data_IF_846189461180
#
_entry.id   IF_846189461180
#
_cell.length_a   1.000
_cell.length_b   1.000
_cell.length_c   1.000
_cell.angle_alpha   90.00
_cell.angle_beta   90.00
_cell.angle_gamma   90.00
#
_symmetry.space_group_name_H-M   'P 1'
#
loop_
_entity.id
_entity.type
_entity.pdbx_description
1 polymer ?
#
# COMPACT_ATOMS: atom_id res chain seq x y z
N UNK A 1 -80.93 -30.86 -113.89
CA UNK A 1 -80.23 -32.62 -113.10
C UNK A 1 -80.05 -31.38 -112.36
N UNK A 2 -80.18 -31.63 -111.25
CA UNK A 2 -80.51 -32.74 -109.93
C UNK A 2 -79.11 -32.66 -109.55
N UNK A 3 -78.97 -32.12 -107.68
CA UNK A 3 -79.80 -32.23 -106.78
C UNK A 3 -78.90 -31.77 -105.40
N UNK A 4 -79.76 -31.14 -104.63
CA UNK A 4 -79.62 -30.84 -103.27
C UNK A 4 -78.32 -30.62 -102.10
N UNK A 5 -77.87 -29.94 -101.57
CA UNK A 5 -78.36 -29.96 -100.07
C UNK A 5 -78.11 -28.67 -99.29
N UNK A 6 -79.17 -28.61 -97.94
CA UNK A 6 -78.95 -27.32 -97.14
C UNK A 6 -78.01 -27.41 -96.12
N UNK A 7 -77.22 -26.58 -95.87
CA UNK A 7 -76.47 -26.21 -94.82
C UNK A 7 -77.29 -25.06 -93.81
N UNK A 8 -77.77 -25.62 -92.35
CA UNK A 8 -77.98 -24.54 -91.59
C UNK A 8 -76.97 -23.68 -91.03
N UNK A 9 -76.98 -22.47 -90.77
CA UNK A 9 -76.08 -21.62 -89.95
C UNK A 9 -76.43 -21.72 -88.68
N UNK A 10 -75.47 -22.06 -88.31
CA UNK A 10 -75.53 -22.17 -86.35
C UNK A 10 -74.24 -21.60 -85.63
N UNK A 11 -74.73 -20.18 -84.89
CA UNK A 11 -73.60 -19.35 -84.09
C UNK A 11 -73.32 -19.98 -83.04
N UNK A 12 -71.92 -19.80 -82.65
CA UNK A 12 -70.90 -19.90 -81.69
C UNK A 12 -70.80 -18.94 -81.60
N UNK A 13 -71.38 -18.84 -79.70
CA UNK A 13 -71.04 -17.87 -79.14
C UNK A 13 -69.69 -18.40 -78.39
N UNK A 14 -68.30 -17.24 -78.50
CA UNK A 14 -67.15 -17.66 -77.48
C UNK A 14 -67.59 -17.43 -75.87
N UNK A 15 -67.45 -18.02 -75.77
CA UNK A 15 -67.37 -17.97 -73.98
C UNK A 15 -65.64 -17.95 -73.88
N UNK A 16 -65.72 -16.18 -73.37
CA UNK A 16 -64.31 -16.01 -72.90
C UNK A 16 -64.41 -16.77 -71.21
N UNK A 17 -63.18 -17.63 -71.59
CA UNK A 17 -62.74 -18.51 -70.13
C UNK A 17 -62.06 -17.81 -69.88
N UNK A 18 -62.41 -16.57 -68.93
CA UNK A 18 -60.99 -15.66 -68.09
C UNK A 18 -60.86 -17.24 -67.54
N UNK A 19 -59.63 -18.00 -67.18
CA UNK A 19 -58.67 -18.49 -66.65
C UNK A 19 -58.36 -17.99 -65.18
N UNK A 20 -58.95 -17.73 -64.46
CA UNK A 20 -57.71 -17.42 -63.03
C UNK A 20 -57.17 -18.44 -62.80
N UNK A 21 -56.03 -17.86 -62.41
CA UNK A 21 -54.83 -18.59 -61.81
C UNK A 21 -55.06 -19.07 -60.78
N UNK A 22 -55.23 -20.64 -60.99
CA UNK A 22 -55.09 -20.88 -60.00
C UNK A 22 -54.20 -21.15 -58.92
N UNK A 23 -54.61 -20.41 -57.83
CA UNK A 23 -52.90 -20.92 -56.47
C UNK A 23 -53.09 -22.04 -55.94
N UNK A 24 -52.61 -22.64 -56.74
CA UNK A 24 -52.00 -24.27 -56.12
C UNK A 24 -50.91 -24.18 -55.31
N UNK A 25 -50.50 -24.85 -54.18
CA UNK A 25 -49.23 -24.81 -53.50
C UNK A 25 -48.47 -26.20 -54.14
N UNK A 26 -47.50 -25.52 -54.94
CA UNK A 26 -46.53 -26.76 -54.91
C UNK A 26 -46.25 -27.48 -53.99
N UNK A 27 -46.33 -28.47 -53.75
CA UNK A 27 -46.38 -29.69 -52.63
C UNK A 27 -45.46 -30.79 -53.35
N UNK A 28 -44.24 -30.92 -53.18
CA UNK A 28 -43.51 -32.19 -53.69
C UNK A 28 -43.36 -33.26 -52.51
N UNK A 29 -44.14 -34.31 -52.85
CA UNK A 29 -44.29 -35.37 -51.70
C UNK A 29 -43.13 -36.02 -51.06
N UNK A 30 -41.61 -35.77 -52.06
CA UNK A 30 -40.75 -36.52 -52.15
C UNK A 30 -39.24 -35.58 -51.98
N UNK A 31 -38.18 -36.01 -51.77
CA UNK A 31 -37.04 -34.96 -51.69
C UNK A 31 -36.75 -34.30 -52.73
N UNK A 32 -36.58 -33.03 -52.92
CA UNK A 32 -36.34 -31.75 -53.80
C UNK A 32 -34.91 -31.56 -53.83
N UNK A 33 -34.38 -31.79 -55.38
CA UNK A 33 -33.15 -31.92 -55.72
C UNK A 33 -33.21 -30.66 -56.54
N UNK A 34 -32.59 -29.26 -56.27
CA UNK A 34 -32.76 -28.63 -57.43
C UNK A 34 -31.19 -28.38 -57.67
N UNK A 35 -31.69 -29.07 -59.23
CA UNK A 35 -29.95 -28.38 -59.74
C UNK A 35 -29.71 -26.80 -60.44
N UNK A 36 -28.75 -26.46 -59.67
CA UNK A 36 -28.92 -24.89 -60.13
C UNK A 36 -28.32 -24.16 -58.75
N UNK A 37 -28.95 -23.00 -58.64
CA UNK A 37 -29.78 -21.85 -57.60
C UNK A 37 -31.44 -21.73 -57.72
N UNK A 38 -31.58 -21.56 -56.09
CA UNK A 38 -32.58 -21.39 -55.27
C UNK A 38 -33.42 -19.82 -55.15
N UNK A 39 -34.42 -19.20 -55.90
CA UNK A 39 -35.07 -17.92 -55.47
C UNK A 39 -35.91 -18.43 -54.64
N UNK A 40 -36.28 -17.59 -53.23
CA UNK A 40 -37.04 -17.48 -52.62
C UNK A 40 -37.60 -15.81 -52.28
N UNK A 41 -38.91 -15.42 -52.37
CA UNK A 41 -39.42 -14.35 -51.80
C UNK A 41 -40.33 -13.68 -52.85
N UNK A 42 -40.72 -12.26 -52.60
CA UNK A 42 -41.67 -11.27 -53.43
C UNK A 42 -41.09 -10.99 -54.81
N UNK A 43 -39.52 -10.26 -54.93
CA UNK A 43 -38.60 -9.57 -55.49
C UNK A 43 -37.59 -10.60 -56.15
N UNK A 44 -38.34 -11.82 -56.43
CA UNK A 44 -37.55 -12.60 -57.13
C UNK A 44 -38.18 -12.48 -58.57
N UNK A 45 -37.59 -12.73 -59.69
CA UNK A 45 -37.78 -12.50 -61.06
C UNK A 45 -37.20 -13.80 -62.04
N UNK A 46 -38.45 -13.78 -62.52
CA UNK A 46 -37.61 -14.95 -63.84
C UNK A 46 -36.18 -14.28 -64.90
N UNK A 47 -35.76 -15.47 -64.92
CA UNK A 47 -34.12 -15.31 -65.54
C UNK A 47 -33.33 -14.47 -64.80
N UNK A 48 -33.40 -14.83 -63.53
CA UNK A 48 -32.34 -13.91 -62.27
C UNK A 48 -30.49 -14.80 -62.44
N UNK A 49 -29.67 -13.96 -62.44
CA UNK A 49 -28.49 -14.42 -62.45
C UNK A 49 -27.77 -14.32 -61.26
N UNK A 50 -28.06 -15.41 -61.04
CA UNK A 50 -26.77 -16.04 -59.18
C UNK A 50 -25.82 -16.03 -58.81
N UNK A 51 -25.03 -15.77 -60.20
CA UNK A 51 -23.30 -16.04 -59.96
C UNK A 51 -23.21 -17.08 -59.04
N UNK A 52 -22.43 -16.58 -57.71
CA UNK A 52 -22.50 -18.18 -56.58
C UNK A 52 -23.39 -18.18 -55.76
N UNK A 53 -24.54 -17.50 -55.81
CA UNK A 53 -25.54 -18.26 -54.89
C UNK A 53 -26.38 -18.90 -54.83
N UNK A 54 -26.00 -20.00 -54.13
CA UNK A 54 -26.94 -21.45 -54.28
C UNK A 54 -28.48 -21.11 -53.79
N UNK A 55 -28.50 -20.52 -52.50
CA UNK A 55 -29.75 -19.70 -52.53
C UNK A 55 -30.18 -18.51 -52.40
N UNK A 56 -30.68 -17.72 -52.42
CA UNK A 56 -30.88 -16.29 -53.08
C UNK A 56 -32.32 -15.99 -52.24
N UNK A 57 -32.36 -15.03 -50.97
CA UNK A 57 -33.60 -14.65 -50.65
C UNK A 57 -34.13 -12.96 -51.06
N UNK A 58 -35.16 -13.12 -51.30
CA UNK A 58 -35.28 -11.30 -51.91
C UNK A 58 -36.67 -10.90 -51.55
N UNK A 59 -37.00 -10.25 -50.35
CA UNK A 59 -37.99 -9.40 -50.29
C UNK A 59 -36.96 -8.37 -49.29
N UNK A 60 -38.30 -7.12 -48.29
CA UNK A 60 -37.90 -6.50 -47.22
C UNK A 60 -37.71 -7.75 -46.05
N UNK A 61 -38.44 -8.53 -45.92
CA UNK A 61 -38.02 -8.87 -44.62
C UNK A 61 -37.70 -10.62 -44.45
N UNK A 62 -36.67 -10.85 -44.51
CA UNK A 62 -35.90 -11.88 -44.76
C UNK A 62 -35.40 -12.73 -43.23
N UNK A 63 -36.88 -13.89 -43.18
CA UNK A 63 -36.07 -14.94 -42.25
C UNK A 63 -36.10 -16.67 -42.77
N UNK A 64 -35.41 -17.11 -42.06
CA UNK A 64 -35.81 -18.38 -42.48
C UNK A 64 -35.74 -19.30 -40.63
N UNK A 65 -36.71 -19.47 -40.83
CA UNK A 65 -37.91 -19.95 -38.88
C UNK A 65 -37.52 -21.23 -39.35
N UNK A 66 -36.55 -21.69 -38.21
CA UNK A 66 -37.36 -23.43 -37.38
C UNK A 66 -38.12 -23.74 -36.88
N UNK A 67 -39.43 -23.55 -37.05
CA UNK A 67 -40.70 -24.16 -36.81
C UNK A 67 -40.05 -25.65 -35.52
N UNK A 68 -39.89 -25.87 -34.61
CA UNK A 68 -40.30 -27.22 -33.40
C UNK A 68 -41.46 -27.55 -33.81
N UNK A 69 -42.28 -28.57 -34.47
CA UNK A 69 -43.41 -29.03 -34.02
C UNK A 69 -43.96 -30.30 -32.90
N UNK A 70 -42.30 -30.64 -32.23
CA UNK A 70 -42.23 -31.89 -31.43
C UNK A 70 -43.37 -31.73 -30.22
N UNK A 71 -44.09 -32.25 -29.71
CA UNK A 71 -45.13 -32.31 -29.13
C UNK A 71 -44.76 -33.51 -27.77
N UNK A 72 -44.05 -34.35 -28.02
CA UNK A 72 -43.68 -35.33 -26.59
C UNK A 72 -42.42 -34.36 -25.49
N UNK A 73 -42.71 -34.83 -24.36
CA UNK A 73 -41.91 -34.04 -23.46
C UNK A 73 -40.32 -34.31 -23.79
N UNK A 74 -40.36 -35.04 -24.01
CA UNK A 74 -38.19 -35.79 -23.79
C UNK A 74 -37.81 -35.15 -25.23
N UNK A 75 -38.43 -34.45 -26.08
CA UNK A 75 -37.75 -33.37 -27.23
C UNK A 75 -37.46 -31.98 -26.73
N UNK A 76 -36.55 -31.43 -27.46
CA UNK A 76 -36.44 -29.92 -27.24
C UNK A 76 -37.17 -29.54 -28.34
N UNK A 77 -37.50 -28.13 -28.18
CA UNK A 77 -39.18 -27.39 -28.54
C UNK A 77 -38.67 -26.14 -29.15
N UNK A 78 -37.65 -25.60 -29.04
CA UNK A 78 -37.38 -24.22 -29.07
C UNK A 78 -36.68 -23.70 -30.38
N UNK A 79 -37.88 -22.77 -30.61
CA UNK A 79 -38.09 -22.32 -32.13
C UNK A 79 -37.04 -21.66 -32.40
N UNK A 80 -35.99 -21.77 -33.43
CA UNK A 80 -34.87 -20.76 -34.22
C UNK A 80 -35.51 -19.56 -35.33
N UNK A 81 -34.39 -18.84 -35.66
CA UNK A 81 -34.74 -18.13 -36.87
C UNK A 81 -33.19 -17.51 -37.00
N UNK A 82 -32.93 -17.57 -38.44
CA UNK A 82 -32.48 -16.73 -38.57
C UNK A 82 -32.62 -15.41 -39.36
N UNK A 83 -32.29 -13.58 -38.94
CA UNK A 83 -32.52 -12.49 -39.15
C UNK A 83 -31.73 -12.32 -40.09
N UNK A 84 -32.35 -11.62 -40.91
CA UNK A 84 -31.60 -10.55 -42.02
C UNK A 84 -32.27 -9.12 -41.93
N UNK A 85 -31.84 -8.01 -41.54
CA UNK A 85 -32.31 -6.72 -40.95
C UNK A 85 -33.99 -6.92 -39.94
N UNK A 86 -33.81 -5.57 -39.24
CA UNK A 86 -35.07 -5.15 -38.59
C UNK A 86 -36.47 -4.86 -39.63
N UNK A 87 -37.61 -5.42 -39.64
CA UNK A 87 -39.04 -5.23 -40.13
C UNK A 87 -38.88 -3.62 -40.15
N UNK A 88 -39.07 -2.69 -39.23
CA UNK A 88 -39.27 -1.26 -38.84
C UNK A 88 -38.52 -0.45 -39.53
N UNK A 89 -39.02 0.59 -40.22
CA UNK A 89 -39.04 1.29 -40.47
C UNK A 89 -37.86 2.03 -40.23
N UNK A 90 -36.36 2.58 -40.65
CA UNK A 90 -35.54 3.20 -39.44
C UNK A 90 -35.06 1.66 -38.48
N UNK A 91 -35.43 0.65 -38.59
CA UNK A 91 -34.25 -0.24 -37.38
C UNK A 91 -33.20 -1.18 -38.31
N UNK A 92 -32.23 -1.80 -37.67
CA UNK A 92 -31.07 -1.94 -37.68
C UNK A 92 -31.05 -2.92 -38.48
N UNK A 93 -29.67 -2.64 -39.31
CA UNK A 93 -29.35 -3.18 -40.69
C UNK A 93 -27.95 -4.59 -39.81
N UNK A 94 -28.70 -5.69 -39.74
CA UNK A 94 -27.87 -6.95 -38.89
C UNK A 94 -28.29 -8.28 -39.54
N UNK A 95 -27.33 -8.96 -39.00
CA UNK A 95 -27.50 -10.61 -39.45
C UNK A 95 -27.97 -11.33 -37.38
N UNK A 96 -28.78 -11.94 -36.97
CA UNK A 96 -28.94 -12.07 -35.71
C UNK A 96 -29.67 -13.64 -36.10
N UNK A 97 -29.37 -14.66 -34.83
CA UNK A 97 -30.11 -15.37 -34.41
C UNK A 97 -31.20 -15.60 -33.46
N UNK A 98 -32.23 -15.72 -33.41
CA UNK A 98 -33.32 -15.40 -32.69
C UNK A 98 -33.71 -17.01 -31.90
N UNK A 99 -33.96 -16.88 -30.69
CA UNK A 99 -35.15 -17.80 -29.83
C UNK A 99 -35.81 -17.31 -29.95
N UNK A 100 -36.72 -17.78 -30.85
CA UNK A 100 -38.50 -17.49 -31.23
C UNK A 100 -39.23 -17.62 -29.97
N UNK A 101 -39.25 -18.94 -29.59
CA UNK A 101 -39.93 -19.58 -28.20
C UNK A 101 -39.98 -18.76 -26.65
N UNK A 102 -38.49 -18.22 -26.71
CA UNK A 102 -37.80 -17.49 -25.70
C UNK A 102 -37.95 -15.80 -25.92
N UNK A 103 -38.20 -15.10 -26.70
CA UNK A 103 -38.13 -14.03 -26.99
C UNK A 103 -37.15 -13.52 -26.69
N UNK A 104 -35.74 -14.17 -26.95
CA UNK A 104 -34.48 -13.59 -26.78
C UNK A 104 -33.92 -13.57 -28.58
N UNK A 105 -32.54 -13.00 -28.44
CA UNK A 105 -31.63 -12.32 -29.41
C UNK A 105 -30.34 -12.67 -29.22
N UNK A 106 -29.64 -14.45 -29.26
CA UNK A 106 -28.90 -14.64 -28.33
C UNK A 106 -27.29 -13.74 -28.98
N UNK A 107 -27.55 -13.90 -30.59
CA UNK A 107 -26.19 -13.49 -31.25
C UNK A 107 -27.13 -12.24 -32.52
N UNK A 108 -25.70 -11.42 -32.25
CA UNK A 108 -26.45 -10.37 -33.55
C UNK A 108 -25.03 -9.82 -34.07
N UNK A 109 -24.98 -10.08 -35.04
CA UNK A 109 -23.71 -8.91 -36.26
C UNK A 109 -24.19 -7.53 -36.42
N UNK A 110 -24.42 -6.13 -36.44
CA UNK A 110 -24.84 -5.82 -37.20
C UNK A 110 -23.88 -5.01 -38.02
N UNK A 111 -24.63 -4.60 -39.31
CA UNK A 111 -23.95 -3.87 -40.20
C UNK A 111 -22.41 -3.27 -39.96
N UNK A 112 -21.54 -3.16 -41.11
CA UNK A 112 -19.93 -2.15 -40.88
C UNK A 112 -19.55 -2.65 -39.17
N UNK A 113 -19.87 -3.68 -38.73
CA UNK A 113 -18.94 -4.61 -38.15
C UNK A 113 -17.63 -5.09 -38.52
N UNK A 114 -16.58 -4.75 -37.98
CA UNK A 114 -15.25 -5.08 -38.99
C UNK A 114 -14.99 -6.40 -39.10
N UNK A 115 -14.00 -7.00 -40.09
CA UNK A 115 -13.36 -7.86 -40.15
C UNK A 115 -13.15 -8.64 -39.03
N UNK A 116 -13.13 -9.92 -38.43
CA UNK A 116 -13.17 -10.55 -37.19
C UNK A 116 -13.36 -9.75 -35.59
N UNK A 117 -14.30 -8.93 -36.10
CA UNK A 117 -14.73 -8.55 -34.61
C UNK A 117 -15.43 -9.80 -33.59
N UNK A 118 -15.51 -10.76 -34.10
CA UNK A 118 -15.32 -11.71 -33.13
C UNK A 118 -14.82 -12.88 -34.43
N UNK A 119 -13.59 -13.41 -33.49
CA UNK A 119 -13.23 -14.75 -34.72
C UNK A 119 -12.67 -15.76 -33.69
N UNK A 120 -13.12 -17.06 -34.45
CA UNK A 120 -12.86 -18.28 -33.07
C UNK A 120 -12.04 -19.05 -34.52
N UNK A 121 -11.02 -18.95 -33.90
CA UNK A 121 -9.71 -20.09 -34.93
C UNK A 121 -10.00 -21.55 -35.18
N UNK A 122 -9.36 -22.23 -35.49
CA UNK A 122 -9.00 -23.58 -35.34
C UNK A 122 -8.82 -24.57 -34.57
N UNK A 123 -7.78 -23.38 -33.25
CA UNK A 123 -7.39 -24.21 -32.10
C UNK A 123 -8.62 -23.94 -30.94
N UNK A 124 -9.42 -23.23 -31.61
CA UNK A 124 -10.83 -22.72 -30.19
C UNK A 124 -10.44 -21.62 -29.70
N UNK A 125 -9.37 -20.48 -29.73
CA UNK A 125 -9.03 -19.00 -29.56
C UNK A 125 -10.06 -18.48 -30.30
N UNK A 126 -9.85 -17.91 -29.04
CA UNK A 126 -11.18 -16.43 -29.66
C UNK A 126 -10.22 -15.17 -29.74
N UNK A 127 -10.42 -14.66 -30.95
CA UNK A 127 -9.93 -13.10 -31.57
C UNK A 127 -10.77 -11.84 -31.25
N UNK A 128 -10.64 -11.09 -30.51
CA UNK A 128 -11.44 -9.63 -30.51
C UNK A 128 -10.80 -8.84 -31.24
N UNK A 129 -11.54 -8.58 -32.86
CA UNK A 129 -10.18 -7.63 -33.36
C UNK A 129 -9.12 -8.44 -34.04
N UNK A 130 -8.71 -9.74 -34.18
CA UNK A 130 -7.85 -10.51 -34.86
C UNK A 130 -8.25 -11.37 -35.33
N UNK A 131 -7.85 -11.84 -36.50
CA UNK A 131 -7.75 -13.46 -37.43
C UNK A 131 -6.72 -14.45 -36.89
N UNK A 132 -5.93 -13.92 -36.08
CA UNK A 132 -4.69 -14.89 -35.39
C UNK A 132 -4.51 -14.97 -33.72
N UNK A 133 -5.49 -15.22 -32.93
CA UNK A 133 -5.18 -15.08 -31.64
C UNK A 133 -4.18 -15.94 -31.26
N UNK A 134 -2.80 -15.37 -30.31
CA UNK A 134 -2.16 -15.76 -29.80
C UNK A 134 -2.26 -16.72 -28.48
N UNK A 135 -3.61 -16.49 -27.71
CA UNK A 135 -3.74 -17.26 -26.43
C UNK A 135 -5.27 -17.47 -26.62
N UNK A 136 -5.50 -18.26 -25.70
CA UNK A 136 -6.94 -18.44 -25.56
C UNK A 136 -8.09 -16.98 -26.12
N UNK A 137 -8.03 -16.38 -25.36
CA UNK A 137 -8.88 -14.62 -25.68
C UNK A 137 -7.43 -13.56 -25.64
N UNK A 138 -7.76 -13.18 -27.39
CA UNK A 138 -6.68 -12.11 -27.91
C UNK A 138 -7.56 -10.74 -28.31
N UNK A 139 -7.29 -9.43 -27.38
CA UNK A 139 -8.42 -8.27 -27.63
C UNK A 139 -6.75 -7.48 -28.41
N UNK A 140 -7.14 -6.84 -29.59
CA UNK A 140 -6.44 -5.93 -30.04
C UNK A 140 -6.86 -4.97 -30.31
N UNK A 141 -6.78 -4.02 -29.69
CA UNK A 141 -6.89 -2.67 -29.71
C UNK A 141 -5.52 -1.38 -30.18
N UNK A 142 -5.88 -0.10 -30.69
CA UNK A 142 -4.44 0.70 -31.24
C UNK A 142 -4.58 1.61 -29.84
N UNK A 143 -5.28 1.57 -28.43
CA UNK A 143 -4.75 1.97 -27.52
C UNK A 143 -5.20 1.44 -26.47
N UNK A 144 -5.19 0.94 -25.34
CA UNK A 144 -5.44 0.89 -24.26
C UNK A 144 -6.71 -0.89 -24.31
N UNK A 145 -6.43 -1.82 -24.84
CA UNK A 145 -6.80 -2.96 -24.78
C UNK A 145 -7.55 -2.84 -24.08
N UNK A 146 -9.14 -3.41 -23.35
CA UNK A 146 -9.61 -3.53 -21.94
C UNK A 146 -10.92 -4.80 -21.60
N UNK A 147 -10.99 -5.41 -21.24
CA UNK A 147 -11.97 -6.29 -20.11
C UNK A 147 -12.51 -4.78 -19.52
N UNK A 148 -14.33 -5.30 -19.59
CA UNK A 148 -15.08 -4.59 -18.75
C UNK A 148 -15.97 -5.46 -18.10
N UNK A 149 -16.10 -5.34 -16.65
CA UNK A 149 -17.03 -6.03 -16.03
C UNK A 149 -17.50 -5.21 -15.02
N UNK A 150 -19.28 -5.11 -15.55
CA UNK A 150 -20.24 -4.07 -15.71
C UNK A 150 -21.73 -5.19 -14.52
N UNK A 151 -21.66 -4.14 -13.26
CA UNK A 151 -23.05 -4.78 -12.85
C UNK A 151 -23.97 -3.42 -13.04
N UNK A 152 -25.09 -3.65 -13.77
CA UNK A 152 -25.94 -2.79 -14.47
C UNK A 152 -27.38 -2.57 -13.60
N UNK A 153 -27.44 -3.30 -12.24
CA UNK A 153 -28.24 -2.75 -11.43
C UNK A 153 -29.65 -3.56 -11.63
N UNK A 154 -29.59 -4.49 -12.55
CA UNK A 154 -30.99 -5.11 -12.95
C UNK A 154 -31.76 -6.12 -12.12
N UNK A 155 -30.71 -6.60 -11.03
CA UNK A 155 -30.25 -7.60 -9.82
C UNK A 155 -30.77 -6.73 -8.91
N UNK A 156 -31.12 -5.49 -8.62
CA UNK A 156 -31.04 -4.77 -7.49
C UNK A 156 -30.39 -4.27 -6.51
N UNK A 157 -28.54 -4.81 -7.06
CA UNK A 157 -27.80 -3.76 -6.49
C UNK A 157 -27.19 -2.68 -7.09
N UNK A 158 -26.09 -1.86 -6.09
CA UNK A 158 -25.85 -0.72 -6.90
C UNK A 158 -24.82 -0.84 -8.32
N UNK A 159 -25.18 -0.16 -9.09
CA UNK A 159 -24.29 -0.49 -10.50
C UNK A 159 -22.66 0.27 -9.93
N UNK A 160 -22.08 -0.65 -10.77
CA UNK A 160 -20.25 -1.00 -10.48
C UNK A 160 -19.98 -1.48 -12.06
N UNK A 161 -18.90 -0.69 -12.24
CA UNK A 161 -17.63 -1.28 -13.23
C UNK A 161 -16.39 -1.26 -13.25
N UNK A 162 -15.82 -2.08 -13.77
CA UNK A 162 -14.43 -2.26 -13.43
C UNK A 162 -14.25 -2.27 -14.83
N UNK A 163 -12.70 -1.79 -14.91
CA UNK A 163 -12.00 -2.22 -16.25
C UNK A 163 -10.40 -2.78 -16.13
N UNK A 164 -10.11 -4.30 -16.47
CA UNK A 164 -9.18 -4.85 -16.45
C UNK A 164 -8.32 -4.33 -18.22
N UNK A 165 -7.17 -3.37 -17.79
CA UNK A 165 -6.47 -2.92 -18.79
C UNK A 165 -5.12 -2.69 -19.08
N UNK A 166 -4.52 -2.61 -20.19
CA UNK A 166 -3.10 -2.64 -20.36
C UNK A 166 -2.52 -1.76 -21.45
N UNK A 167 -1.38 -0.94 -21.83
CA UNK A 167 -1.15 -0.22 -22.54
C UNK A 167 0.41 -0.06 -22.55
N UNK A 168 1.03 0.81 -23.20
CA UNK A 168 2.57 1.20 -23.34
C UNK A 168 3.25 1.88 -21.99
N UNK A 169 2.12 2.56 -21.04
CA UNK A 169 2.68 2.99 -19.69
C UNK A 169 2.21 2.51 -18.52
N UNK A 170 0.96 1.56 -18.54
CA UNK A 170 0.93 0.53 -17.50
C UNK A 170 -0.01 -0.47 -17.47
N UNK A 171 -0.28 -1.81 -17.25
CA UNK A 171 -0.87 -2.84 -16.64
C UNK A 171 -1.94 -1.79 -15.32
N UNK A 172 -3.11 -2.05 -15.50
CA UNK A 172 -3.90 -1.46 -13.85
C UNK A 172 -5.60 -2.26 -13.99
N UNK A 173 -5.93 -1.78 -13.22
CA UNK A 173 -7.58 -1.94 -12.50
C UNK A 173 -7.94 -0.41 -12.32
N UNK A 174 -8.89 -0.47 -12.86
CA UNK A 174 -10.34 0.78 -13.33
C UNK A 174 -11.00 0.75 -12.38
N UNK A 175 -11.50 1.86 -11.21
CA UNK A 175 -12.74 1.73 -10.73
C UNK A 175 -13.42 2.90 -11.70
N UNK A 176 -14.13 2.21 -12.63
CA UNK A 176 -14.55 3.29 -13.52
C UNK A 176 -16.12 4.42 -13.27
N UNK A 177 -16.73 4.09 -12.12
CA UNK A 177 -17.86 4.02 -11.34
C UNK A 177 -17.29 5.88 -10.28
N UNK A 178 -16.50 5.11 -9.91
CA UNK A 178 -15.97 6.07 -8.47
C UNK A 178 -14.97 6.99 -9.33
N UNK A 179 -15.27 7.64 -10.16
CA UNK A 179 -13.66 8.76 -10.80
C UNK A 179 -12.72 8.29 -11.80
N UNK A 180 -13.26 6.89 -11.89
CA UNK A 180 -12.04 6.56 -13.10
C UNK A 180 -10.62 6.23 -11.91
N UNK A 181 -10.55 5.53 -11.03
CA UNK A 181 -9.59 5.63 -9.93
C UNK A 181 -8.50 4.36 -10.39
N UNK A 182 -7.20 4.26 -10.01
CA UNK A 182 -6.48 3.55 -10.32
C UNK A 182 -5.86 3.03 -9.11
N UNK A 183 -6.74 1.94 -8.62
CA UNK A 183 -6.43 1.05 -7.25
C UNK A 183 -4.91 0.23 -7.10
N UNK A 184 -5.13 -0.09 -8.31
CA UNK A 184 -3.89 -1.30 -8.61
C UNK A 184 -3.23 -0.85 -10.10
N UNK A 185 -2.15 -0.47 -10.25
CA UNK A 185 -1.06 -0.06 -11.25
C UNK A 185 0.26 -0.98 -11.29
N UNK A 186 0.59 -1.66 -12.25
CA UNK A 186 1.93 -1.89 -12.73
C UNK A 186 2.60 -1.36 -13.58
N UNK A 187 3.84 -0.65 -13.58
CA UNK A 187 4.69 0.20 -14.69
C UNK A 187 5.29 -1.31 -15.56
N UNK A 188 5.74 -0.64 -17.26
CA UNK A 188 6.07 -1.77 -17.75
C UNK A 188 7.94 -1.65 -17.37
N UNK A 189 8.28 -2.91 -17.26
CA UNK A 189 9.81 -3.00 -16.62
C UNK A 189 9.53 -3.45 -14.97
N UNK A 190 8.56 -3.48 -14.35
CA UNK A 190 8.66 -3.64 -13.04
C UNK A 190 9.45 -5.09 -12.84
N UNK A 191 10.15 -5.20 -11.94
CA UNK A 191 10.78 -6.16 -11.59
C UNK A 191 10.06 -7.63 -11.44
N UNK A 192 10.15 -8.94 -11.64
CA UNK A 192 9.86 -9.97 -10.95
C UNK A 192 9.08 -10.29 -9.54
N UNK A 193 8.57 -10.41 -9.14
CA UNK A 193 8.01 -10.13 -7.71
C UNK A 193 8.15 -9.17 -7.10
N UNK A 194 8.05 -8.32 -7.87
CA UNK A 194 7.50 -6.58 -7.47
C UNK A 194 6.25 -7.25 -6.20
N UNK A 195 4.97 -7.24 -6.38
CA UNK A 195 4.36 -8.30 -5.24
C UNK A 195 4.46 -9.49 -5.69
N UNK A 196 4.41 -10.40 -4.47
CA UNK A 196 4.79 -11.91 -4.49
C UNK A 196 3.75 -12.31 -3.59
N UNK A 197 2.83 -13.00 -4.09
CA UNK A 197 2.23 -14.11 -2.96
C UNK A 197 1.93 -15.71 -3.31
N UNK A 198 2.62 -16.13 -1.55
CA UNK A 198 2.90 -17.19 -1.85
C UNK A 198 2.38 -18.20 -1.27
N UNK A 199 2.07 -19.79 -1.66
CA UNK A 199 0.79 -20.47 -1.09
C UNK A 199 0.18 -20.98 0.37
N UNK A 200 0.79 -20.22 1.17
CA UNK A 200 0.23 -19.98 2.33
C UNK A 200 -0.03 -18.49 2.71
N UNK A 201 -0.24 -17.49 1.60
CA UNK A 201 -0.96 -16.46 1.57
C UNK A 201 -0.02 -15.43 2.16
N UNK A 202 1.48 -15.86 2.34
CA UNK A 202 2.51 -14.36 2.91
C UNK A 202 3.09 -13.78 1.42
N UNK A 203 3.16 -12.33 1.89
CA UNK A 203 3.09 -11.66 0.92
C UNK A 203 4.93 -11.05 1.14
N UNK A 204 5.29 -11.33 -0.81
CA UNK A 204 6.81 -10.84 -0.67
C UNK A 204 6.79 -9.09 -1.39
N UNK A 205 7.50 -8.81 -1.07
CA UNK A 205 7.67 -6.79 -1.47
C UNK A 205 9.45 -7.38 -2.45
N UNK A 206 9.50 -7.54 -3.48
CA UNK A 206 11.12 -7.94 -4.23
C UNK A 206 11.73 -8.68 -3.89
N UNK A 207 10.57 -10.60 -3.49
CA UNK A 207 10.75 -11.26 -2.42
C UNK A 207 9.77 -12.63 -3.34
N UNK A 208 10.42 -13.56 -3.65
CA UNK A 208 9.45 -14.84 -4.25
C UNK A 208 8.85 -15.95 -3.34
N UNK A 209 9.81 -16.04 -2.32
CA UNK A 209 9.87 -16.90 -1.45
C UNK A 209 9.92 -16.01 0.08
N UNK A 210 9.06 -15.41 0.51
CA UNK A 210 8.61 -14.33 1.59
C UNK A 210 8.41 -15.52 3.41
N UNK A 211 9.78 -14.92 4.33
CA UNK A 211 10.25 -15.53 5.51
C UNK A 211 8.84 -15.15 6.48
N UNK A 212 7.88 -14.25 6.32
CA UNK A 212 7.01 -13.52 7.10
C UNK A 212 5.75 -13.12 6.19
N UNK A 213 4.69 -13.03 6.88
CA UNK A 213 3.09 -12.34 6.31
C UNK A 213 3.37 -11.39 5.41
N UNK A 214 4.51 -10.50 5.54
CA UNK A 214 4.64 -9.29 4.72
C UNK A 214 6.78 -9.84 4.72
N UNK A 215 7.47 -9.65 3.91
CA UNK A 215 8.29 -9.30 3.81
C UNK A 215 8.85 -8.35 2.45
N UNK A 216 10.08 -8.13 2.64
CA UNK A 216 10.19 -6.51 1.95
C UNK A 216 11.58 -6.73 1.97
N UNK A 217 12.34 -7.37 0.80
CA UNK A 217 13.73 -7.63 0.36
C UNK A 217 14.28 -7.23 -0.74
N UNK A 218 15.53 -6.88 -0.74
CA UNK A 218 16.56 -6.36 -1.97
C UNK A 218 17.81 -6.31 -1.74
N UNK A 219 18.41 -6.70 -2.43
CA UNK A 219 19.89 -6.71 -2.72
C UNK A 219 20.83 -5.46 -2.80
N UNK A 220 20.75 -4.15 -3.39
CA UNK A 220 21.47 -3.41 -3.79
C UNK A 220 21.57 -2.30 -3.02
N UNK A 221 21.06 -2.56 -1.52
CA UNK A 221 21.40 -1.60 0.13
C UNK A 221 20.93 -0.74 0.23
N UNK A 222 19.23 -0.55 -0.91
CA UNK A 222 18.81 0.28 -0.88
C UNK A 222 17.24 0.14 0.08
N UNK A 223 17.06 -0.79 0.28
CA UNK A 223 15.97 -1.51 1.19
C UNK A 223 15.72 -0.61 2.14
N UNK A 224 14.00 -0.52 2.47
CA UNK A 224 13.60 0.26 3.70
C UNK A 224 11.62 0.36 3.64
N UNK A 225 11.37 0.23 4.37
CA UNK A 225 10.08 0.99 4.84
C UNK A 225 9.87 2.14 4.98
N UNK A 226 8.94 2.67 4.05
CA UNK A 226 9.59 4.37 4.19
C UNK A 226 7.77 4.55 4.35
N UNK A 227 6.95 5.31 5.60
CA UNK A 227 5.84 5.61 6.14
C UNK A 227 5.98 7.05 5.91
N UNK A 228 4.79 7.70 5.56
CA UNK A 228 5.14 9.20 5.28
C UNK A 228 3.46 9.41 5.41
N UNK A 229 3.45 10.42 6.46
CA UNK A 229 1.88 11.19 6.39
C UNK A 229 1.93 12.60 5.64
N UNK A 230 1.44 12.91 4.44
CA UNK A 230 1.85 14.23 3.62
C UNK A 230 0.78 15.04 3.71
N UNK A 231 -0.08 15.25 4.58
CA UNK A 231 -1.20 15.84 5.32
C UNK A 231 -0.35 17.30 5.21
N UNK A 232 -0.71 18.38 4.59
CA UNK A 232 -0.35 19.91 4.92
C UNK A 232 -0.87 20.49 5.94
N UNK A 233 -1.86 19.35 7.02
CA UNK A 233 -2.21 20.39 8.35
C UNK A 233 -1.06 19.50 9.47
N UNK A 234 -0.13 20.32 10.31
CA UNK A 234 0.90 20.23 11.09
C UNK A 234 -0.10 19.92 12.19
N UNK A 235 -0.53 18.49 12.75
CA UNK A 235 -0.67 18.00 13.71
C UNK A 235 -0.31 16.56 14.20
N UNK A 236 -0.08 16.06 15.64
CA UNK A 236 0.26 14.72 15.96
C UNK A 236 -0.76 14.06 15.35
N UNK A 237 -0.39 12.99 14.06
CA UNK A 237 -0.18 11.61 13.77
C UNK A 237 0.25 10.16 14.40
N UNK A 238 -0.60 9.26 14.18
CA UNK A 238 -0.27 8.06 14.33
C UNK A 238 0.49 7.45 13.06
N UNK A 239 1.61 7.16 12.39
CA UNK A 239 2.33 6.44 10.99
C UNK A 239 2.21 5.17 10.97
N UNK A 240 2.60 4.71 12.52
CA UNK A 240 2.58 3.12 12.35
C UNK A 240 2.47 3.16 13.92
N UNK A 241 1.46 1.43 13.92
CA UNK A 241 0.83 0.86 15.13
C UNK A 241 1.04 -0.65 15.31
N UNK A 242 1.47 -0.79 16.26
CA UNK A 242 1.88 -2.32 16.78
C UNK A 242 1.09 -2.48 17.72
N UNK A 243 -0.07 -3.54 17.81
CA UNK A 243 -0.89 -4.09 18.99
C UNK A 243 -0.57 -5.47 18.96
N UNK A 244 -0.50 -5.71 20.51
CA UNK A 244 -0.51 -7.24 21.08
C UNK A 244 -0.93 -7.08 22.43
N UNK A 245 -1.25 -8.51 22.47
CA UNK A 245 -1.49 -8.67 23.81
C UNK A 245 -0.50 -8.75 25.05
N UNK A 246 0.40 -8.95 24.37
CA UNK A 246 2.17 -8.81 25.11
C UNK A 246 2.57 -7.98 24.83
N UNK A 247 3.61 -7.58 25.07
CA UNK A 247 5.08 -6.23 25.04
C UNK A 247 5.16 -6.07 23.39
N UNK A 248 4.54 -5.48 22.23
CA UNK A 248 5.04 -5.47 21.32
C UNK A 248 6.22 -4.76 21.18
N UNK A 249 7.30 -6.04 20.45
CA UNK A 249 8.57 -5.11 20.17
C UNK A 249 8.87 -5.47 18.93
N UNK A 250 9.90 -4.11 18.75
CA UNK A 250 10.43 -3.95 17.51
C UNK A 250 11.84 -4.52 17.24
N UNK A 251 12.54 -5.39 16.35
CA UNK A 251 13.44 -5.95 16.68
C UNK A 251 14.81 -5.62 15.71
N UNK A 252 15.83 -5.06 16.19
CA UNK A 252 16.80 -4.45 15.24
C UNK A 252 17.86 -5.39 15.13
N UNK A 253 18.30 -6.32 14.56
CA UNK A 253 18.91 -7.39 13.77
C UNK A 253 20.14 -7.12 13.04
N UNK A 254 21.63 -7.49 13.68
CA UNK A 254 22.61 -7.29 12.63
C UNK A 254 23.03 -9.01 12.51
N UNK A 255 22.87 -9.41 11.23
CA UNK A 255 23.11 -10.72 10.54
C UNK A 255 25.18 -11.00 11.10
N UNK A 256 25.79 -9.74 10.65
CA UNK A 256 27.26 -10.23 11.00
C UNK A 256 27.49 -10.21 12.37
N UNK A 257 27.26 -10.14 13.01
CA UNK A 257 27.77 -9.93 14.32
C UNK A 257 26.61 -10.92 15.22
N UNK A 258 25.53 -11.62 14.58
CA UNK A 258 24.67 -12.41 15.20
C UNK A 258 23.90 -11.72 16.68
N UNK A 259 23.84 -10.51 16.53
CA UNK A 259 23.47 -9.48 18.01
C UNK A 259 21.94 -9.38 17.17
N UNK A 260 21.00 -9.03 18.49
CA UNK A 260 19.84 -8.15 18.34
C UNK A 260 19.42 -7.42 19.38
N UNK A 261 19.06 -6.15 18.73
CA UNK A 261 18.44 -5.17 19.89
C UNK A 261 17.18 -5.70 19.70
N UNK A 262 15.90 -4.89 20.82
CA UNK A 262 14.84 -4.70 21.14
C UNK A 262 14.19 -3.85 21.66
N UNK A 263 13.06 -2.41 20.93
CA UNK A 263 12.73 -1.72 22.00
C UNK A 263 11.15 -2.22 21.74
N UNK A 264 10.31 -2.10 23.03
CA UNK A 264 9.78 -2.91 22.91
C UNK A 264 8.68 -1.34 24.07
N UNK A 265 7.27 -1.61 24.69
CA UNK A 265 6.66 -1.05 24.99
C UNK A 265 5.03 -1.58 25.47
N UNK A 266 5.28 -1.92 26.68
CA UNK A 266 3.79 -2.83 27.38
C UNK A 266 3.49 -1.84 28.87
N UNK A 267 3.50 -2.19 30.39
CA UNK A 267 4.03 -1.54 31.45
C UNK A 267 4.77 -0.36 31.59
N UNK A 268 6.05 -0.81 30.56
CA UNK A 268 7.33 0.27 30.55
C UNK A 268 7.85 0.18 29.27
N UNK A 269 8.45 1.42 29.34
CA UNK A 269 9.25 1.26 27.53
C UNK A 269 10.47 0.57 28.06
N UNK A 270 11.16 -0.65 27.31
CA UNK A 270 12.17 -1.08 27.56
C UNK A 270 13.22 -1.39 26.19
N UNK A 271 14.29 -1.51 26.56
CA UNK A 271 15.27 -1.90 25.53
C UNK A 271 16.27 -3.19 26.22
N UNK A 272 16.48 -4.00 25.23
CA UNK A 272 16.85 -5.16 25.28
C UNK A 272 17.69 -5.58 24.77
N UNK A 273 19.09 -6.55 24.74
CA UNK A 273 20.22 -7.09 24.12
C UNK A 273 19.92 -8.42 24.26
N UNK A 274 20.25 -9.01 22.95
CA UNK A 274 20.64 -10.84 23.02
C UNK A 274 20.81 -11.30 21.41
N UNK A 275 20.91 -12.44 21.62
CA UNK A 275 21.21 -12.72 19.75
C UNK A 275 20.50 -12.96 19.18
N UNK A 276 21.23 -13.11 17.90
CA UNK A 276 19.73 -13.04 16.48
C UNK A 276 19.32 -14.14 16.97
N UNK A 277 17.64 -13.73 16.53
CA UNK A 277 16.61 -14.98 16.89
C UNK A 277 16.18 -15.36 18.34
N UNK A 278 16.82 -15.06 19.07
CA UNK A 278 16.34 -15.42 20.48
C UNK A 278 15.31 -14.89 20.87
N UNK A 279 13.86 -15.34 21.62
CA UNK A 279 12.42 -15.11 21.87
C UNK A 279 13.20 -13.44 22.64
N UNK A 280 11.78 -12.55 22.50
CA UNK A 280 12.04 -11.36 23.37
C UNK A 280 12.04 -11.51 24.93
N UNK A 281 11.61 -12.49 25.22
CA UNK A 281 12.01 -13.07 26.70
C UNK A 281 12.86 -13.39 27.61
N UNK A 282 13.88 -13.68 26.67
CA UNK A 282 15.11 -14.26 26.85
C UNK A 282 16.12 -13.22 26.74
N UNK A 283 16.06 -11.79 26.04
CA UNK A 283 16.58 -10.94 25.84
C UNK A 283 17.35 -10.00 27.15
N UNK A 284 18.22 -9.50 27.42
CA UNK A 284 18.75 -8.91 29.07
C UNK A 284 18.42 -7.15 28.39
N UNK A 285 17.52 -6.89 29.72
CA UNK A 285 17.01 -5.50 29.31
C UNK A 285 18.32 -4.78 30.04
N UNK A 286 18.91 -3.81 29.53
CA UNK A 286 19.80 -2.74 29.14
C UNK A 286 19.47 -1.30 30.17
N UNK A 287 18.07 -1.10 29.50
CA UNK A 287 17.63 -0.07 29.89
C UNK A 287 16.23 -0.10 30.10
N UNK A 288 15.33 0.49 30.88
CA UNK A 288 14.08 0.85 31.30
C UNK A 288 13.44 2.27 31.50
N UNK A 289 12.37 2.48 30.95
CA UNK A 289 11.53 3.95 31.01
C UNK A 289 10.68 3.14 31.51
N UNK A 290 9.90 3.68 33.03
CA UNK A 290 8.96 3.76 33.79
C UNK A 290 7.32 4.54 33.17
N UNK A 291 6.30 4.14 33.37
CA UNK A 291 5.38 5.18 33.17
C UNK A 291 5.33 6.29 34.05
N UNK A 292 5.79 6.64 35.39
CA UNK A 292 6.10 7.77 36.25
C UNK A 292 6.99 8.31 35.22
N UNK A 293 8.21 8.06 34.68
CA UNK A 293 9.45 8.89 34.47
C UNK A 293 10.75 8.29 34.84
N UNK A 294 10.41 7.86 35.74
CA UNK A 294 11.32 7.38 36.12
C UNK A 294 12.50 6.31 35.47
N UNK A 295 13.37 6.13 35.21
CA UNK A 295 14.96 5.31 34.79
C UNK A 295 15.79 4.32 35.12
N UNK A 296 15.76 3.01 34.85
CA UNK A 296 16.72 1.89 35.46
C UNK A 296 17.71 2.13 34.16
N UNK A 297 19.19 1.98 33.95
CA UNK A 297 20.10 1.91 33.40
C UNK A 297 20.83 0.45 34.18
N UNK A 298 21.14 -0.76 33.37
CA UNK A 298 21.40 -1.79 33.97
C UNK A 298 22.91 -1.66 33.97
N UNK A 299 23.79 -0.92 32.95
CA UNK A 299 24.98 -0.45 33.21
C UNK A 299 25.49 0.82 33.89
N UNK A 300 26.61 1.74 33.38
CA UNK A 300 26.74 2.53 33.62
C UNK A 300 26.59 3.78 33.15
N UNK A 301 26.03 5.20 33.64
CA UNK A 301 25.98 6.52 32.81
C UNK A 301 27.03 7.07 32.29
N UNK A 302 27.91 7.03 31.42
CA UNK A 302 29.21 7.72 30.63
C UNK A 302 28.30 8.72 29.88
N UNK A 303 29.26 10.43 29.90
CA UNK A 303 28.82 11.05 29.19
C UNK A 303 29.59 11.33 28.29
N UNK A 304 29.91 12.14 27.18
CA UNK A 304 30.74 12.25 26.17
C UNK A 304 30.64 14.21 26.34
N UNK A 305 32.06 13.99 26.67
CA UNK A 305 32.30 15.57 26.93
C UNK A 305 33.10 16.25 26.10
N UNK A 306 32.44 17.59 25.87
CA UNK A 306 33.52 18.74 25.53
C UNK A 306 33.34 19.62 26.44
N UNK A 307 34.56 19.55 26.83
CA UNK A 307 35.09 20.50 27.92
C UNK A 307 34.42 20.81 29.00
N UNK A 308 35.37 20.30 30.62
CA UNK A 308 35.07 20.75 31.73
C UNK A 308 34.47 22.53 31.45
N UNK A 309 33.01 22.76 31.90
CA UNK A 309 32.55 24.22 32.36
C UNK A 309 32.96 24.76 33.33
N UNK A 310 33.16 23.85 34.04
CA UNK A 310 32.98 24.16 35.47
C UNK A 310 33.99 23.40 36.52
N UNK A 311 34.35 22.25 36.14
CA UNK A 311 34.63 21.42 36.69
C UNK A 311 35.25 20.29 36.57
N UNK A 312 36.53 20.38 36.04
CA UNK A 312 38.01 20.23 35.47
C UNK A 312 38.70 20.88 36.84
N UNK A 313 39.83 19.74 37.59
CA UNK A 313 41.19 19.97 38.11
C UNK A 313 42.11 21.16 38.27
N UNK A 314 41.29 22.65 37.66
CA UNK A 314 41.93 23.58 37.41
C UNK A 314 41.87 24.35 38.99
N UNK A 315 41.03 24.11 39.76
CA UNK A 315 41.31 24.58 41.22
C UNK A 315 42.68 24.90 41.80
N UNK A 316 43.28 23.45 41.13
CA UNK A 316 44.62 23.16 41.74
C UNK A 316 45.80 23.80 40.88
N UNK A 317 45.95 24.53 39.74
CA UNK A 317 46.29 25.15 38.78
C UNK A 317 47.13 25.91 39.36
N UNK A 318 48.34 26.33 38.72
CA UNK A 318 49.28 27.31 39.95
C UNK A 318 48.56 28.82 39.05
N UNK A 319 47.99 28.79 38.03
CA UNK A 319 47.30 30.19 37.25
C UNK A 319 45.84 30.03 38.18
N UNK A 320 45.07 29.29 38.89
CA UNK A 320 43.71 29.92 39.13
C UNK A 320 43.87 30.49 39.99
N UNK A 321 43.06 31.93 40.12
CA UNK A 321 42.80 32.82 40.86
C UNK A 321 41.79 32.15 42.01
N UNK A 322 42.62 31.69 42.84
CA UNK A 322 41.56 30.85 44.25
C UNK A 322 41.58 32.25 45.08
N UNK A 323 39.91 32.19 45.41
CA UNK A 323 39.71 33.25 46.09
C UNK A 323 40.33 32.58 47.74
N UNK A 324 40.08 33.87 48.68
CA UNK A 324 40.43 33.27 50.14
C UNK A 324 39.47 33.28 50.99
N UNK A 325 39.71 32.40 51.95
CA UNK A 325 38.62 31.48 52.72
C UNK A 325 37.43 32.25 53.05
N UNK A 326 38.02 33.63 53.38
CA UNK A 326 36.76 34.48 54.01
C UNK A 326 36.08 34.99 52.18
N UNK A 327 36.80 35.85 51.51
CA UNK A 327 35.95 35.95 49.92
C UNK A 327 35.04 34.93 50.02
N UNK A 328 35.35 33.92 49.64
CA UNK A 328 34.44 32.80 49.01
C UNK A 328 33.06 32.18 49.84
N UNK A 329 33.62 32.75 51.34
CA UNK A 329 32.36 32.67 52.42
C UNK A 329 31.72 33.93 52.18
N UNK A 330 31.80 34.91 52.14
CA UNK A 330 31.06 36.29 52.15
C UNK A 330 30.29 35.64 50.88
N UNK A 331 30.74 35.26 49.91
CA UNK A 331 30.27 35.28 48.19
C UNK A 331 29.29 34.63 48.68
N UNK A 332 29.21 33.14 49.31
CA UNK A 332 28.14 31.92 49.33
C UNK A 332 27.03 32.46 50.29
N UNK A 333 27.82 33.02 51.56
CA UNK A 333 26.24 33.73 52.43
C UNK A 333 25.60 34.59 51.78
N UNK A 334 26.42 35.64 50.56
CA UNK A 334 25.02 36.35 49.97
C UNK A 334 24.27 36.05 48.65
N UNK A 335 25.20 34.73 48.35
CA UNK A 335 24.23 34.33 47.23
C UNK A 335 23.49 32.82 47.49
N UNK A 336 23.73 32.44 48.98
CA UNK A 336 22.47 31.44 49.66
C UNK A 336 23.14 30.22 48.71
N UNK A 337 24.30 29.85 47.87
CA UNK A 337 24.60 28.30 47.74
C UNK A 337 25.95 29.03 47.37
N UNK A 338 26.36 27.52 46.92
CA UNK A 338 28.26 27.29 46.62
C UNK A 338 27.94 27.99 45.34
N UNK A 339 29.04 29.14 45.14
CA UNK A 339 29.51 30.30 43.84
C UNK A 339 29.19 29.09 42.51
N UNK A 340 30.31 28.14 42.52
CA UNK A 340 30.40 27.58 41.43
C UNK A 340 29.28 26.38 41.11
N UNK A 341 28.93 25.68 42.12
CA UNK A 341 27.28 25.07 41.80
C UNK A 341 26.24 25.59 41.68
N UNK A 342 26.32 26.93 41.49
CA UNK A 342 24.77 27.81 41.09
C UNK A 342 23.74 27.33 42.45
N UNK A 343 22.54 27.97 42.04
CA UNK A 343 21.37 27.67 43.22
C UNK A 343 20.76 26.44 42.06
N UNK A 344 20.14 25.65 43.32
CA UNK A 344 19.33 24.49 42.95
C UNK A 344 17.80 24.72 43.20
N UNK A 345 16.97 25.40 42.57
CA UNK A 345 15.57 25.76 42.30
C UNK A 345 14.83 24.41 42.54
N UNK A 346 13.89 24.40 43.68
CA UNK A 346 12.91 23.68 43.60
C UNK A 346 11.30 23.32 42.30
N UNK A 347 11.26 22.12 41.94
CA UNK A 347 10.41 21.95 40.56
C UNK A 347 11.68 22.33 39.04
N UNK A 348 12.34 22.95 39.29
CA UNK A 348 13.30 23.35 38.04
C UNK A 348 14.13 22.49 37.72
N UNK A 349 14.11 22.15 36.54
CA UNK A 349 14.95 21.01 35.80
C UNK A 349 16.85 21.52 35.92
N UNK A 350 17.62 20.36 36.37
CA UNK A 350 18.57 20.61 36.48
C UNK A 350 19.45 19.49 35.89
N UNK A 351 20.75 20.14 35.00
CA UNK A 351 21.60 19.08 34.10
C UNK A 351 22.75 18.36 35.31
N UNK A 352 22.05 17.33 35.58
CA UNK A 352 22.96 16.54 36.82
C UNK A 352 24.26 16.40 36.33
N UNK A 353 24.84 16.45 34.96
CA UNK A 353 26.19 16.34 34.97
C UNK A 353 26.96 17.41 34.64
N UNK A 354 26.63 19.06 34.58
CA UNK A 354 27.44 20.00 34.84
C UNK A 354 26.36 19.94 36.61
N UNK A 355 25.99 20.16 37.37
CA UNK A 355 25.85 19.69 38.58
C UNK A 355 26.81 19.00 39.43
N UNK A 356 27.12 17.85 39.40
CA UNK A 356 28.36 17.06 39.37
C UNK A 356 29.96 17.56 39.15
N UNK A 357 30.02 18.31 37.99
CA UNK A 357 30.86 18.53 37.97
C UNK A 357 31.75 20.00 38.56
N UNK A 358 30.70 21.20 38.52
CA UNK A 358 30.58 21.90 39.71
C UNK A 358 30.53 21.60 41.16
N UNK A 359 29.46 20.68 41.14
CA UNK A 359 30.16 20.20 42.70
C UNK A 359 31.65 19.54 43.32
N UNK A 360 32.08 18.95 42.12
CA UNK A 360 33.66 18.49 42.41
C UNK A 360 34.60 19.69 42.40
N UNK A 361 34.05 20.77 41.79
CA UNK A 361 35.24 22.25 41.35
C UNK A 361 34.73 22.70 43.17
N UNK A 362 33.96 23.05 43.84
CA UNK A 362 33.54 23.45 45.18
C UNK A 362 33.95 22.25 46.67
N UNK A 363 34.59 20.93 46.06
CA UNK A 363 34.82 20.25 46.79
C UNK A 363 36.46 20.05 46.72
N UNK A 364 37.06 20.49 45.61
CA UNK A 364 38.02 21.09 45.31
C UNK A 364 38.58 22.27 46.67
N UNK A 365 37.89 23.57 46.51
CA UNK A 365 38.02 24.87 46.98
C UNK A 365 37.88 24.45 48.85
N UNK A 366 37.45 23.76 49.15
CA UNK A 366 37.07 23.54 50.34
C UNK A 366 37.93 22.43 50.60
N UNK A 367 38.90 21.47 49.83
CA UNK A 367 39.94 21.06 50.27
C UNK A 367 41.04 22.03 50.60
N UNK A 368 41.23 22.97 49.65
CA UNK A 368 42.56 23.90 50.01
C UNK A 368 42.37 24.50 50.82
N UNK A 369 41.34 24.90 51.34
CA UNK A 369 40.83 25.56 52.45
C UNK A 369 41.33 24.94 53.65
N UNK A 370 41.04 24.10 53.83
CA UNK A 370 41.14 22.71 54.57
C UNK A 370 42.62 23.21 55.31
N UNK A 371 43.16 22.78 54.01
CA UNK A 371 45.39 22.55 54.27
C UNK A 371 45.69 23.99 54.69
N UNK A 372 44.88 24.88 54.01
CA UNK A 372 45.55 26.43 54.68
C UNK A 372 45.40 26.61 56.17
N UNK A 373 43.95 26.54 56.04
CA UNK A 373 44.09 26.17 57.70
C UNK A 373 44.39 25.61 58.81
N UNK A 374 44.65 24.50 58.44
CA UNK A 374 45.83 23.65 59.24
C UNK A 374 46.61 23.98 58.99
N UNK A 375 47.48 24.35 58.61
CA UNK A 375 48.92 25.04 57.95
C UNK A 375 49.12 26.29 59.39
N UNK A 376 47.53 27.30 59.17
CA UNK A 376 47.88 28.46 59.65
C UNK A 376 47.52 27.91 61.81
N UNK A 377 46.63 26.90 62.23
CA UNK A 377 46.77 26.26 63.08
C UNK A 377 47.85 25.94 63.49
N UNK A 378 48.65 25.29 62.67
CA UNK A 378 50.27 24.89 63.26
C UNK A 378 50.61 25.69 63.58
N UNK A 379 51.15 26.96 62.87
CA UNK A 379 51.95 28.27 63.02
C UNK A 379 51.10 28.74 64.79
N UNK A 380 49.85 29.06 64.89
CA UNK A 380 49.71 29.53 65.93
C UNK A 380 50.22 28.96 66.99
N UNK A 381 50.08 27.26 66.86
CA UNK A 381 50.40 26.30 68.20
C UNK A 381 52.19 26.57 68.35
N UNK A 382 52.97 26.87 67.17
CA UNK A 382 53.84 26.96 67.67
C UNK A 382 54.41 28.52 67.95
N UNK A 383 53.22 29.34 67.76
CA UNK A 383 53.16 30.77 68.66
C UNK A 383 52.96 30.74 69.97
N UNK A 384 51.95 30.10 70.19
CA UNK A 384 51.31 29.91 71.89
C UNK A 384 52.54 29.17 72.22
N UNK A 385 53.43 27.85 71.66
CA UNK A 385 54.19 27.33 72.29
C UNK A 385 55.65 28.43 72.94
N UNK A 386 56.18 29.18 71.68
CA UNK A 386 56.77 30.35 72.15
C UNK A 386 56.23 31.43 73.44
N UNK A 387 55.20 31.78 73.38
CA UNK A 387 54.36 32.95 74.21
C UNK A 387 54.77 31.91 75.08
N UNK A 388 54.28 30.76 75.51
CA UNK A 388 54.33 30.16 76.88
C UNK A 388 55.23 30.19 77.34
N UNK A 389 56.72 29.73 76.84
CA UNK A 389 58.33 29.75 76.77
C UNK A 389 58.63 31.06 77.54
N UNK A 390 58.41 32.13 76.85
CA UNK A 390 58.58 33.46 77.27
C UNK A 390 58.07 34.15 78.54
N UNK A 391 56.00 33.46 78.88
CA UNK A 391 55.62 33.78 80.54
C UNK A 391 56.51 32.67 81.20
N UNK A 392 57.06 31.74 81.01
CA UNK A 392 57.60 31.34 81.99
C UNK A 392 59.08 31.87 82.26
N UNK A 393 60.01 32.04 81.19
CA UNK A 393 61.74 33.03 81.56
C UNK A 393 61.10 34.23 82.45
N UNK A 394 60.09 35.04 81.65
CA UNK A 394 59.38 36.67 82.64
C UNK A 394 59.08 36.13 83.63
N UNK A 395 58.19 34.78 84.07
CA UNK A 395 58.26 34.57 85.32
C UNK A 395 59.49 34.08 86.50
N UNK A 396 60.15 33.56 86.00
CA UNK A 396 61.58 33.45 86.47
C UNK A 396 62.23 34.32 86.61
N UNK A 397 62.33 35.48 86.12
CA UNK A 397 63.30 36.90 86.13
C UNK A 397 62.10 37.71 87.31
N UNK A 398 60.81 37.72 87.28
CA UNK A 398 60.24 38.49 88.25
C UNK A 398 60.20 37.79 89.54
N UNK A 399 60.61 36.72 89.65
CA UNK A 399 60.76 35.80 90.59
C UNK A 399 62.20 36.73 91.33
N UNK A 400 63.18 36.36 90.45
CA UNK A 400 64.52 37.39 90.67
C UNK A 400 64.37 38.00 91.47
N UNK A 401 63.83 39.15 90.48
CA UNK A 401 63.70 40.77 90.89
C UNK A 401 62.59 41.10 92.36
N UNK A 402 61.65 40.09 92.81
CA UNK A 402 61.03 40.03 94.02
C UNK A 402 62.04 39.35 95.22
N UNK A 403 62.83 38.55 94.81
CA UNK A 403 63.99 38.07 95.74
C UNK A 403 65.29 39.11 96.18
N UNK A 404 65.31 40.10 94.90
CA UNK A 404 66.22 41.44 95.50
C UNK A 404 65.75 42.00 96.20
N UNK A 405 64.33 42.16 95.91
CA UNK A 405 63.12 43.86 96.59
C UNK A 405 63.21 43.39 97.96
N UNK A 406 62.97 41.99 98.14
CA UNK A 406 63.12 41.46 100.05
C UNK A 406 63.78 41.59 100.39
N UNK A 407 65.36 42.08 99.72
CA UNK A 407 66.68 41.78 100.77
C UNK A 407 66.81 43.53 101.02
N UNK A 408 66.49 44.25 100.78
CA UNK A 408 66.24 45.62 101.19
C UNK A 408 65.39 46.10 101.80
#
# INVERSE_FOLDING_TARGET
>A
MTYFTRILFSSTAMIGLAAGAAQADQVFLDDVIVDGSLCVGFDCVNGESFGFDTIRLKENNLRIKFDDTSTAASYPRNDWQLTANDSANGGANKFSIDDISGNRTPFTIEANARSHALYVDDGGRIGSRTSTPSTEIHTVDGDTPTLRLQQDGSSGFAPQTWDVAGNETNFFIRDVTNGSTLPFRIRPGAPTSSIFIDTDGDVGLGDSSPDASLDVEGSDGTTKLRVEETSGTSGARTVAEFINNGRPDMVLANTSTSKEWSIGGGTNMVFKSGALGSDPGSKTTRFTLFEDGDATLTGTLTTGGTTCGGGCDLVFSDDYDLPSVQEHAEKMFALGHLPNVGPTIENAPINVSDKLGRMLNELEHAHIYIAQQDERLSQQDDRIARQDAQIADLSETVKALQALLDQN
#
